data_IF_714436682337
#
_entry.id   IF_714436682337
#
_cell.length_a   1.000
_cell.length_b   1.000
_cell.length_c   1.000
_cell.angle_alpha   90.00
_cell.angle_beta   90.00
_cell.angle_gamma   90.00
#
_symmetry.space_group_name_H-M   'P 1'
#
loop_
_entity.id
_entity.type
_entity.pdbx_description
1 polymer ?
#
# COMPACT_ATOMS: atom_id res chain seq x y z
N UNK A 1 -43.84 -13.51 44.62
CA UNK A 1 -43.94 -11.64 43.99
C UNK A 1 -42.96 -11.52 44.02
N UNK A 2 -41.88 -11.48 44.75
CA UNK A 2 -40.05 -10.85 45.21
C UNK A 2 -39.64 -11.15 43.60
N UNK A 3 -39.62 -12.55 43.27
CA UNK A 3 -38.71 -12.80 42.20
C UNK A 3 -38.95 -12.27 41.09
N UNK A 4 -40.04 -12.26 41.03
CA UNK A 4 -41.10 -11.85 39.07
C UNK A 4 -40.27 -10.30 39.41
N UNK A 5 -40.57 -9.47 40.30
CA UNK A 5 -39.70 -7.90 40.40
C UNK A 5 -38.82 -8.32 39.60
N UNK A 6 -37.86 -8.85 40.05
CA UNK A 6 -36.57 -8.67 40.27
C UNK A 6 -36.14 -9.18 38.88
N UNK A 7 -36.61 -10.19 38.19
CA UNK A 7 -36.80 -10.81 36.87
C UNK A 7 -37.09 -9.60 35.55
N UNK A 8 -37.64 -8.73 36.41
CA UNK A 8 -38.24 -7.35 35.28
C UNK A 8 -37.38 -6.34 34.91
N UNK A 9 -37.10 -6.35 36.42
CA UNK A 9 -35.32 -5.42 36.34
C UNK A 9 -34.62 -5.71 35.62
N UNK A 10 -34.08 -7.05 36.01
CA UNK A 10 -33.12 -7.42 35.29
C UNK A 10 -33.13 -7.29 33.87
N UNK A 11 -34.49 -7.26 33.35
CA UNK A 11 -34.82 -7.70 31.97
C UNK A 11 -34.80 -6.07 31.16
N UNK A 12 -35.47 -5.05 32.01
CA UNK A 12 -35.26 -3.96 31.70
C UNK A 12 -34.06 -2.91 31.90
N UNK A 13 -33.13 -3.34 32.33
CA UNK A 13 -31.88 -2.95 32.67
C UNK A 13 -30.97 -3.63 31.85
N UNK A 14 -31.56 -4.83 30.91
CA UNK A 14 -30.93 -5.52 29.42
C UNK A 14 -30.90 -4.78 28.40
N UNK A 15 -32.81 -4.97 28.16
CA UNK A 15 -32.72 -3.53 27.11
C UNK A 15 -32.27 -2.12 27.19
N UNK A 16 -32.54 -1.25 28.13
CA UNK A 16 -31.48 -0.30 27.89
C UNK A 16 -30.32 0.13 27.77
N UNK A 17 -29.60 -1.52 28.03
CA UNK A 17 -28.19 -1.27 28.08
C UNK A 17 -28.04 -2.15 26.25
N UNK A 18 -28.94 -2.07 26.01
CA UNK A 18 -28.83 -2.99 24.57
C UNK A 18 -29.21 -2.06 23.70
N UNK A 19 -30.02 -1.00 24.11
CA UNK A 19 -30.60 0.13 23.19
C UNK A 19 -29.32 1.14 23.69
N UNK A 20 -28.63 1.85 24.28
CA UNK A 20 -26.90 2.29 24.38
C UNK A 20 -26.42 1.70 23.51
N UNK A 21 -26.12 0.64 23.34
CA UNK A 21 -24.44 0.35 22.60
C UNK A 21 -25.18 0.12 21.08
N UNK A 22 -26.71 -0.16 20.75
CA UNK A 22 -27.15 0.03 19.02
C UNK A 22 -27.05 1.38 18.93
N UNK A 23 -27.34 2.22 19.19
CA UNK A 23 -27.38 3.65 19.18
C UNK A 23 -26.01 4.14 19.17
N UNK A 24 -25.01 3.93 20.16
CA UNK A 24 -23.56 3.86 19.92
C UNK A 24 -23.06 3.27 18.73
N UNK A 25 -23.60 2.28 18.24
CA UNK A 25 -22.73 1.76 17.44
C UNK A 25 -23.55 2.72 15.88
N UNK A 26 -24.81 2.86 15.81
CA UNK A 26 -25.59 3.70 14.84
C UNK A 26 -24.47 5.19 14.38
N UNK A 27 -23.88 5.95 15.37
CA UNK A 27 -23.22 7.04 15.62
C UNK A 27 -21.94 6.60 14.87
N UNK A 28 -20.96 5.50 15.44
CA UNK A 28 -19.84 5.17 14.79
C UNK A 28 -19.63 4.63 13.49
N UNK A 29 -20.66 4.27 13.43
CA UNK A 29 -21.00 3.46 11.59
C UNK A 29 -21.40 5.09 10.42
N UNK A 30 -22.06 6.17 11.22
CA UNK A 30 -22.62 7.09 10.69
C UNK A 30 -21.11 8.01 10.36
N UNK A 31 -19.91 8.02 11.65
CA UNK A 31 -18.62 8.70 11.61
C UNK A 31 -18.02 7.84 10.17
N UNK A 32 -18.12 6.71 10.66
CA UNK A 32 -17.20 5.89 9.09
C UNK A 32 -17.60 5.90 7.94
N UNK A 33 -19.11 5.58 7.86
CA UNK A 33 -19.42 5.54 6.46
C UNK A 33 -19.38 7.58 5.67
N UNK A 34 -19.14 8.83 6.93
CA UNK A 34 -18.60 9.98 6.42
C UNK A 34 -17.46 10.22 6.09
N UNK A 35 -16.46 9.07 6.68
CA UNK A 35 -14.91 9.31 6.62
C UNK A 35 -14.68 8.17 5.04
N UNK A 36 -15.44 7.39 5.11
CA UNK A 36 -15.34 6.49 3.70
C UNK A 36 -15.80 7.42 2.13
N UNK A 37 -16.90 8.39 2.58
CA UNK A 37 -17.60 9.13 1.44
C UNK A 37 -16.52 10.27 1.20
N UNK A 38 -15.43 10.84 2.06
CA UNK A 38 -14.51 11.75 2.40
C UNK A 38 -13.65 11.33 0.86
N UNK A 39 -13.28 10.02 1.24
CA UNK A 39 -12.14 9.14 0.98
C UNK A 39 -12.26 8.76 -0.86
N UNK A 40 -13.85 8.22 -0.90
CA UNK A 40 -14.19 8.22 -2.49
C UNK A 40 -14.33 9.76 -3.29
N UNK A 41 -14.31 10.41 -2.63
CA UNK A 41 -14.42 11.60 -3.49
C UNK A 41 -12.83 12.41 -3.65
N UNK A 42 -11.90 12.15 -3.01
CA UNK A 42 -10.95 12.10 -3.44
C UNK A 42 -10.16 11.42 -4.08
N UNK A 43 -10.38 10.21 -3.89
CA UNK A 43 -10.03 9.20 -5.30
C UNK A 43 -10.84 9.62 -6.53
N UNK A 44 -11.97 10.07 -6.84
CA UNK A 44 -12.58 10.16 -7.27
C UNK A 44 -12.06 11.63 -8.68
N UNK A 45 -11.69 12.67 -7.30
CA UNK A 45 -11.37 13.87 -7.89
C UNK A 45 -9.67 13.91 -7.99
N UNK A 46 -8.94 12.94 -8.31
CA UNK A 46 -7.62 12.53 -8.13
C UNK A 46 -7.49 11.44 -10.03
N UNK A 47 -7.42 12.29 -10.95
CA UNK A 47 -7.05 12.04 -11.93
C UNK A 47 -5.83 11.08 -11.55
N UNK A 48 -5.55 9.96 -12.36
CA UNK A 48 -4.08 9.23 -12.25
C UNK A 48 -3.07 10.75 -13.39
N UNK A 49 -2.44 11.24 -12.53
CA UNK A 49 -1.18 12.35 -13.51
C UNK A 49 -0.48 11.43 -14.15
N UNK A 50 -0.87 10.00 -15.33
CA UNK A 50 0.06 9.78 -16.11
C UNK A 50 1.03 10.43 -16.37
N UNK A 51 2.27 10.64 -15.50
CA UNK A 51 3.37 11.70 -15.75
C UNK A 51 3.78 11.68 -17.32
N UNK A 52 3.49 12.18 -17.95
CA UNK A 52 4.76 12.67 -19.28
C UNK A 52 5.65 13.59 -18.41
N UNK A 53 6.66 12.67 -18.45
CA UNK A 53 8.04 13.00 -18.07
C UNK A 53 8.68 12.77 -19.34
N UNK A 54 8.89 13.87 -20.14
CA UNK A 54 9.48 13.95 -21.21
C UNK A 54 11.05 13.78 -20.43
N UNK A 55 12.21 13.07 -20.77
CA UNK A 55 12.97 13.44 -20.59
C UNK A 55 13.73 14.55 -20.70
N UNK A 56 14.30 15.54 -20.19
CA UNK A 56 15.22 16.76 -20.24
C UNK A 56 16.62 16.01 -20.34
N UNK A 57 16.96 16.01 -21.24
CA UNK A 57 18.44 15.40 -21.69
C UNK A 57 19.30 16.92 -21.27
N UNK A 58 20.72 15.94 -20.54
CA UNK A 58 20.97 17.04 -19.96
C UNK A 58 22.80 15.99 -19.53
N UNK A 59 23.32 15.92 -20.73
CA UNK A 59 24.99 15.48 -20.63
C UNK A 59 25.40 15.72 -21.99
N UNK A 60 26.39 16.20 -22.12
CA UNK A 60 27.43 16.72 -23.01
C UNK A 60 28.95 15.35 -23.01
N UNK A 61 28.30 14.89 -24.02
CA UNK A 61 29.78 14.28 -24.65
C UNK A 61 29.45 13.36 -25.93
N UNK A 62 30.80 14.17 -26.90
CA UNK A 62 30.59 13.52 -28.22
C UNK A 62 30.95 11.67 -28.76
N UNK A 63 30.24 10.93 -29.27
CA UNK A 63 30.18 10.07 -29.60
C UNK A 63 29.64 9.58 -31.05
N UNK A 64 30.49 9.69 -31.80
CA UNK A 64 29.91 9.54 -33.36
C UNK A 64 30.14 7.55 -33.50
N UNK A 65 28.55 7.58 -34.39
CA UNK A 65 28.30 6.03 -35.03
C UNK A 65 26.56 6.40 -35.95
N UNK A 66 26.78 5.98 -37.07
CA UNK A 66 25.53 5.86 -37.92
C UNK A 66 24.60 5.28 -37.65
N UNK A 67 23.62 5.81 -39.04
CA UNK A 67 22.09 5.21 -38.55
C UNK A 67 21.79 3.84 -39.57
N UNK A 68 20.88 3.37 -39.07
CA UNK A 68 20.13 2.08 -39.81
C UNK A 68 18.98 1.81 -39.05
N UNK A 69 18.32 2.19 -40.44
CA UNK A 69 16.59 2.04 -40.29
C UNK A 69 16.05 0.80 -40.13
N UNK A 70 15.40 0.02 -39.34
CA UNK A 70 14.36 -0.88 -40.03
C UNK A 70 12.89 -1.40 -39.07
N UNK A 71 11.92 -1.50 -39.58
CA UNK A 71 10.57 -1.53 -39.07
C UNK A 71 10.45 -2.67 -38.15
N UNK A 72 9.17 -2.04 -37.53
CA UNK A 72 8.71 -2.95 -36.65
C UNK A 72 7.89 -4.25 -37.09
N UNK A 73 7.66 -5.18 -36.69
CA UNK A 73 6.30 -6.13 -37.00
C UNK A 73 5.65 -6.49 -35.88
N UNK A 74 4.67 -5.76 -34.88
CA UNK A 74 3.93 -6.93 -34.22
C UNK A 74 3.68 -8.64 -34.77
N UNK A 75 3.98 -9.48 -34.27
CA UNK A 75 2.86 -10.23 -33.70
C UNK A 75 3.30 -11.57 -32.84
N UNK A 76 2.26 -11.40 -32.18
CA UNK A 76 2.30 -13.02 -31.79
C UNK A 76 2.67 -13.06 -30.00
N UNK A 77 2.09 -13.56 -29.81
CA UNK A 77 2.01 -14.03 -27.85
C UNK A 77 2.42 -15.52 -27.61
N UNK A 78 3.13 -15.63 -27.11
CA UNK A 78 3.66 -16.83 -26.08
C UNK A 78 4.30 -16.71 -25.13
N UNK A 79 3.61 -17.15 -23.98
CA UNK A 79 4.17 -17.38 -22.88
C UNK A 79 5.20 -17.78 -22.61
N UNK A 80 6.36 -17.54 -21.57
CA UNK A 80 7.05 -17.59 -21.25
C UNK A 80 7.02 -18.80 -19.98
N UNK A 81 7.23 -20.20 -20.69
CA UNK A 81 7.47 -21.50 -19.76
C UNK A 81 8.31 -21.31 -19.28
N UNK A 82 8.47 -21.18 -17.21
CA UNK A 82 9.63 -20.93 -16.33
C UNK A 82 10.19 -21.93 -16.79
N UNK A 83 11.30 -21.48 -17.04
CA UNK A 83 13.11 -22.05 -17.32
C UNK A 83 13.71 -21.44 -15.97
N UNK A 84 14.02 -23.02 -14.67
CA UNK A 84 14.59 -22.13 -13.81
C UNK A 84 15.70 -22.36 -14.04
N UNK A 85 16.46 -21.63 -14.74
CA UNK A 85 17.98 -21.12 -15.12
C UNK A 85 18.37 -19.73 -15.25
N UNK A 86 18.71 -18.93 -13.61
CA UNK A 86 19.50 -18.70 -13.10
C UNK A 86 19.38 -17.67 -12.11
N UNK A 87 20.56 -18.17 -11.04
CA UNK A 87 20.46 -17.12 -9.31
C UNK A 87 20.43 -15.64 -9.55
N UNK A 88 19.30 -15.10 -10.65
CA UNK A 88 19.20 -13.83 -10.32
C UNK A 88 18.53 -13.19 -8.79
N UNK A 89 19.73 -12.42 -8.13
CA UNK A 89 18.92 -11.89 -7.21
C UNK A 89 17.53 -11.75 -7.11
N UNK A 90 17.17 -12.47 -6.62
CA UNK A 90 15.71 -11.97 -6.77
C UNK A 90 15.33 -10.40 -6.38
N UNK A 91 14.49 -9.87 -7.35
CA UNK A 91 14.77 -8.20 -7.26
C UNK A 91 14.09 -8.25 -5.47
N UNK A 92 14.28 -7.32 -4.36
CA UNK A 92 14.32 -6.93 -3.69
C UNK A 92 12.61 -6.00 -2.96
N UNK A 93 11.73 -6.65 -2.47
CA UNK A 93 10.40 -5.66 -2.42
C UNK A 93 10.62 -4.62 -1.33
N UNK A 94 10.18 -3.19 -2.24
CA UNK A 94 10.20 -2.54 -0.88
C UNK A 94 9.38 -2.76 0.39
N UNK A 95 9.79 -2.93 1.11
CA UNK A 95 8.70 -3.25 2.96
C UNK A 95 8.10 -1.98 3.39
N UNK A 96 7.84 -0.88 2.55
CA UNK A 96 6.89 0.37 2.61
C UNK A 96 5.89 0.38 1.27
N UNK A 97 6.16 0.79 0.10
CA UNK A 97 4.95 0.16 -1.19
C UNK A 97 5.12 -0.89 -1.74
N UNK A 98 5.42 -1.91 -1.28
CA UNK A 98 5.28 -3.09 -1.73
C UNK A 98 5.94 -3.37 -3.24
N UNK A 99 6.44 -2.56 -3.43
CA UNK A 99 7.06 -2.56 -5.27
C UNK A 99 8.18 -2.86 -5.20
N UNK A 100 8.44 -3.93 -6.30
CA UNK A 100 9.77 -4.73 -7.10
C UNK A 100 10.89 -3.32 -7.21
N UNK A 101 12.15 -3.48 -6.60
CA UNK A 101 12.88 -2.51 -7.49
C UNK A 101 14.11 -3.32 -7.04
N UNK A 102 14.98 -3.24 -8.03
CA UNK A 102 16.92 -3.35 -8.26
C UNK A 102 17.59 -2.26 -7.36
N UNK A 103 16.83 -1.26 -7.33
CA UNK A 103 17.02 -0.28 -6.46
C UNK A 103 17.11 -0.19 -4.64
N UNK A 104 16.62 -0.84 -4.67
CA UNK A 104 16.05 -1.61 -3.26
C UNK A 104 17.30 -1.62 -2.15
N UNK A 105 17.40 -1.24 -0.99
CA UNK A 105 18.60 -0.77 -0.40
C UNK A 105 17.95 -1.45 0.96
N UNK A 106 18.86 -2.35 1.93
CA UNK A 106 18.18 -3.15 3.21
C UNK A 106 19.07 -1.87 4.21
N UNK A 107 17.99 -1.76 4.92
CA UNK A 107 18.22 -1.47 7.05
C UNK A 107 19.60 -0.99 7.08
N UNK A 108 20.30 -0.05 7.04
CA UNK A 108 21.82 -0.42 7.91
C UNK A 108 21.50 -0.29 8.52
N UNK A 109 20.84 -0.74 10.43
CA UNK A 109 20.61 -1.16 11.00
C UNK A 109 20.15 -2.92 11.57
N UNK A 110 19.55 -3.36 10.71
CA UNK A 110 19.56 -4.38 11.08
C UNK A 110 19.53 -5.61 9.88
N UNK A 111 19.59 -4.99 8.42
CA UNK A 111 19.27 -5.42 7.30
C UNK A 111 18.25 -6.50 6.83
N UNK A 112 17.38 -6.49 7.76
CA UNK A 112 15.94 -7.30 7.68
C UNK A 112 15.24 -6.63 6.81
N UNK A 113 14.89 -5.54 6.84
CA UNK A 113 14.08 -4.50 6.02
C UNK A 113 14.45 -3.88 4.58
N UNK A 114 14.30 -3.37 3.50
CA UNK A 114 14.45 -3.04 1.84
C UNK A 114 13.77 -1.66 1.45
N UNK A 115 14.32 -1.10 1.55
CA UNK A 115 13.73 0.38 1.13
C UNK A 115 13.89 0.86 -0.38
N UNK A 116 13.44 0.98 -1.41
CA UNK A 116 13.23 1.47 -3.23
C UNK A 116 13.65 2.98 -2.61
N UNK A 117 13.85 3.51 -1.69
CA UNK A 117 13.93 5.57 -1.08
C UNK A 117 14.18 5.48 0.08
N UNK A 118 14.78 6.67 0.48
CA UNK A 118 15.04 7.10 2.02
C UNK A 118 13.79 7.38 2.36
N UNK A 119 12.51 8.30 1.49
CA UNK A 119 11.54 8.37 1.57
C UNK A 119 11.10 7.29 2.97
N UNK A 120 10.45 6.05 1.51
CA UNK A 120 10.12 4.90 1.99
C UNK A 120 10.75 4.65 3.23
N UNK A 121 11.68 4.27 3.74
CA UNK A 121 12.86 4.34 4.87
C UNK A 121 12.16 5.02 6.13
N UNK A 122 11.85 6.71 6.08
CA UNK A 122 11.27 7.30 7.08
C UNK A 122 9.98 7.03 6.92
N UNK A 123 8.93 6.90 6.61
CA UNK A 123 7.79 6.35 6.57
C UNK A 123 7.38 5.06 7.22
N UNK A 124 8.38 4.56 7.04
CA UNK A 124 8.39 3.14 7.55
C UNK A 124 9.06 3.00 9.25
N UNK A 125 9.68 4.27 9.29
CA UNK A 125 10.57 3.96 10.47
C UNK A 125 9.51 3.83 12.17
N UNK A 126 8.25 4.36 12.50
CA UNK A 126 7.66 4.38 13.44
C UNK A 126 7.45 2.87 13.54
N UNK A 127 6.81 1.93 12.55
CA UNK A 127 6.69 1.14 12.83
C UNK A 127 7.82 -0.13 12.53
N UNK A 128 9.04 -0.18 12.12
CA UNK A 128 10.16 -0.44 12.11
C UNK A 128 10.74 -0.66 12.90
N UNK A 129 10.88 0.74 13.90
CA UNK A 129 11.83 1.10 14.90
C UNK A 129 11.67 0.43 16.26
N UNK A 130 10.71 -0.12 16.82
CA UNK A 130 10.15 -1.19 18.06
C UNK A 130 11.34 -2.70 17.45
N UNK A 131 11.44 -2.53 16.43
CA UNK A 131 11.88 -4.35 15.86
C UNK A 131 13.33 -4.51 15.26
N UNK A 132 13.87 -2.80 15.34
CA UNK A 132 15.39 -2.45 14.65
C UNK A 132 16.54 -3.14 14.92
N UNK A 133 17.18 -4.05 15.05
CA UNK A 133 18.07 -4.35 15.87
C UNK A 133 18.25 -5.47 16.88
N UNK A 134 16.77 -5.91 17.16
CA UNK A 134 16.69 -7.26 17.70
C UNK A 134 17.39 -8.34 16.73
#
# INVERSE_FOLDING_TARGET
MEEQLLQLEIMDLGLTSLEAMVRQQGLQNAHMEARLSMLEKRMSSSSPHMGSMAPKKLTCSDGKGDPGKTALPLDEVEAPELNPLADDPATPMCDYCFLFSHKCFPCPRCGREWYCSAACQRLRYHCHASRCGQ
#
